data_IF_911981736152
#
_entry.id   IF_911981736152
#
_cell.length_a   1.000
_cell.length_b   1.000
_cell.length_c   1.000
_cell.angle_alpha   90.00
_cell.angle_beta   90.00
_cell.angle_gamma   90.00
#
_symmetry.space_group_name_H-M   'P 1'
#
loop_
_entity.id
_entity.type
_entity.pdbx_description
1 polymer ?
#
# COMPACT_ATOMS: atom_id res chain seq x y z
N UNK A 1 -20.33 -21.74 18.07
CA UNK A 1 -22.10 -21.43 17.77
C UNK A 1 -21.61 -19.79 17.50
N UNK A 2 -21.64 -18.94 17.99
CA UNK A 2 -22.10 -17.31 17.44
C UNK A 2 -21.28 -17.16 16.53
N UNK A 3 -19.76 -17.53 16.92
CA UNK A 3 -18.80 -16.76 15.89
C UNK A 3 -19.24 -18.00 14.23
N UNK A 4 -19.71 -18.56 14.08
CA UNK A 4 -19.95 -19.37 12.83
C UNK A 4 -21.12 -19.15 12.23
N UNK A 5 -22.04 -18.35 12.76
CA UNK A 5 -23.47 -17.98 12.22
C UNK A 5 -22.96 -16.37 11.71
N UNK A 6 -22.24 -15.98 12.41
CA UNK A 6 -22.29 -14.16 12.28
C UNK A 6 -20.93 -14.32 10.68
N UNK A 7 -20.10 -15.62 10.40
CA UNK A 7 -19.32 -15.56 9.12
C UNK A 7 -20.22 -15.84 8.31
N UNK A 8 -21.14 -16.67 8.35
CA UNK A 8 -22.25 -17.56 7.67
C UNK A 8 -23.04 -16.01 6.70
N UNK A 9 -22.96 -15.43 7.66
CA UNK A 9 -23.92 -14.30 7.43
C UNK A 9 -22.64 -12.86 6.28
N UNK A 10 -21.45 -12.44 6.71
CA UNK A 10 -21.13 -12.51 6.13
C UNK A 10 -20.49 -12.90 4.58
N UNK A 11 -19.94 -14.09 4.68
CA UNK A 11 -20.56 -14.97 3.23
C UNK A 11 -21.39 -14.71 2.30
N UNK A 12 -22.82 -14.70 2.76
CA UNK A 12 -24.06 -15.02 2.26
C UNK A 12 -23.93 -13.22 1.58
N UNK A 13 -23.88 -12.43 2.53
CA UNK A 13 -23.27 -10.97 1.84
C UNK A 13 -22.21 -10.84 0.83
N UNK A 14 -21.11 -11.85 1.03
CA UNK A 14 -20.26 -11.61 -0.10
C UNK A 14 -20.71 -12.21 -1.53
N UNK A 15 -21.08 -13.54 -1.67
CA UNK A 15 -21.63 -13.67 -3.03
C UNK A 15 -22.99 -13.10 -3.39
N UNK A 16 -24.09 -12.57 -2.50
CA UNK A 16 -24.98 -11.66 -3.03
C UNK A 16 -24.52 -10.13 -3.60
N UNK A 17 -22.98 -10.02 -3.65
CA UNK A 17 -22.19 -9.02 -3.76
C UNK A 17 -21.63 -9.78 -5.26
N UNK A 18 -21.57 -10.60 -5.81
CA UNK A 18 -20.94 -11.48 -6.94
C UNK A 18 -19.83 -11.91 -6.51
N UNK A 19 -18.92 -12.05 -5.61
CA UNK A 19 -17.60 -12.61 -5.04
C UNK A 19 -18.20 -13.86 -5.19
N UNK A 20 -16.85 -14.56 -5.69
CA UNK A 20 -17.10 -16.14 -5.64
C UNK A 20 -15.65 -16.47 -4.66
N UNK A 21 -16.10 -18.03 -4.03
CA UNK A 21 -15.04 -18.20 -3.23
C UNK A 21 -13.83 -18.57 -3.90
N UNK A 22 -12.88 -18.45 -3.11
CA UNK A 22 -11.67 -19.20 -3.55
C UNK A 22 -10.59 -19.12 -2.62
N UNK A 23 -9.99 -20.55 -2.75
CA UNK A 23 -9.07 -21.06 -1.31
C UNK A 23 -7.72 -20.46 -1.82
N UNK A 24 -6.94 -19.66 -1.50
CA UNK A 24 -5.64 -19.28 -1.61
C UNK A 24 -5.04 -20.87 -0.89
N UNK A 25 -3.83 -21.03 -0.96
CA UNK A 25 -2.63 -22.01 -0.82
C UNK A 25 -2.09 -21.49 0.63
N UNK A 26 -1.91 -22.29 1.77
CA UNK A 26 -1.97 -22.43 3.32
C UNK A 26 -0.54 -21.93 2.98
N UNK A 27 0.59 -22.94 1.99
CA UNK A 27 1.93 -22.88 1.94
C UNK A 27 2.45 -22.09 0.76
N UNK A 28 3.38 -21.68 1.01
CA UNK A 28 3.88 -20.21 -0.35
C UNK A 28 5.61 -20.27 0.11
N UNK A 29 6.27 -20.07 -1.03
CA UNK A 29 7.40 -19.91 -1.93
C UNK A 29 7.82 -18.53 -0.67
N UNK A 30 8.83 -18.94 0.36
CA UNK A 30 8.80 -17.89 1.00
C UNK A 30 9.93 -16.67 0.40
N UNK A 31 10.75 -17.52 -0.54
CA UNK A 31 11.81 -16.51 -1.27
C UNK A 31 11.10 -15.43 -2.24
N UNK A 32 10.24 -16.34 -2.83
CA UNK A 32 9.29 -15.77 -3.85
C UNK A 32 8.50 -14.33 -2.96
N UNK A 33 8.08 -14.43 -2.08
CA UNK A 33 7.39 -13.73 -1.60
C UNK A 33 8.00 -12.31 -0.63
N UNK A 34 9.54 -12.77 0.05
CA UNK A 34 10.46 -11.68 0.36
C UNK A 34 10.57 -11.02 -0.65
N UNK A 35 11.51 -11.73 -2.06
CA UNK A 35 11.57 -10.98 -3.15
C UNK A 35 10.54 -10.17 -3.67
N UNK A 36 9.33 -9.75 -3.76
CA UNK A 36 8.53 -9.05 -3.97
C UNK A 36 7.30 -8.27 -3.67
N UNK A 37 7.26 -8.98 -1.99
CA UNK A 37 6.35 -7.91 -1.26
C UNK A 37 6.52 -7.23 0.17
N UNK A 38 8.27 -7.48 0.14
CA UNK A 38 8.88 -6.50 1.08
C UNK A 38 9.31 -6.79 2.67
N UNK A 39 10.62 -6.22 2.97
CA UNK A 39 11.15 -6.32 4.23
C UNK A 39 10.08 -6.69 5.59
N UNK A 40 8.99 -6.08 5.40
CA UNK A 40 7.43 -6.04 6.67
C UNK A 40 7.49 -7.52 6.43
N UNK A 41 6.86 -8.65 5.46
CA UNK A 41 6.81 -9.91 5.40
C UNK A 41 7.85 -10.72 5.77
N UNK A 42 8.94 -10.31 5.31
CA UNK A 42 9.84 -11.20 5.74
C UNK A 42 10.16 -11.22 7.87
N UNK A 43 9.87 -10.16 8.06
CA UNK A 43 9.73 -10.10 9.41
C UNK A 43 9.24 -10.43 10.37
N UNK A 44 7.84 -10.37 10.03
CA UNK A 44 6.47 -11.55 10.43
C UNK A 44 6.19 -12.72 9.86
N UNK A 45 6.87 -13.48 8.93
CA UNK A 45 6.88 -14.54 8.19
C UNK A 45 7.40 -16.19 9.14
N UNK A 46 6.33 -16.63 9.22
CA UNK A 46 6.99 -18.46 9.82
C UNK A 46 7.30 -19.36 8.93
N UNK A 47 8.37 -19.13 8.89
CA UNK A 47 9.50 -20.25 7.50
C UNK A 47 9.54 -21.25 8.36
N UNK A 48 9.73 -22.34 6.94
CA UNK A 48 10.50 -23.72 7.18
C UNK A 48 10.92 -24.20 6.06
N UNK A 49 12.02 -24.91 6.06
CA UNK A 49 12.57 -25.53 4.95
C UNK A 49 12.00 -26.90 4.77
N UNK A 50 11.98 -27.44 3.37
CA UNK A 50 11.68 -28.74 3.07
C UNK A 50 12.84 -29.84 2.65
N UNK A 51 12.61 -30.83 2.81
CA UNK A 51 13.43 -31.63 2.60
C UNK A 51 14.03 -31.67 1.19
N UNK A 52 13.83 -31.08 -0.02
CA UNK A 52 14.38 -30.64 -0.86
C UNK A 52 14.83 -29.06 -1.14
N UNK A 53 15.04 -28.58 0.77
CA UNK A 53 16.23 -28.00 0.74
C UNK A 53 15.26 -26.35 0.07
N UNK A 54 13.67 -26.76 -0.72
CA UNK A 54 13.26 -24.82 -0.65
C UNK A 54 12.51 -24.75 0.78
N UNK A 55 12.76 -23.14 0.57
CA UNK A 55 12.57 -22.15 1.94
C UNK A 55 10.66 -22.14 1.62
N UNK A 56 9.89 -22.28 2.53
CA UNK A 56 8.44 -22.51 2.49
C UNK A 56 8.06 -21.40 3.73
N UNK A 57 6.72 -21.04 4.00
CA UNK A 57 6.72 -20.15 4.30
C UNK A 57 4.53 -20.63 4.74
N UNK A 58 4.04 -20.71 5.89
CA UNK A 58 2.86 -20.26 6.06
C UNK A 58 1.96 -18.87 5.76
N UNK A 59 1.24 -18.80 4.70
CA UNK A 59 0.69 -17.48 4.58
C UNK A 59 0.36 -16.58 5.69
N UNK A 60 1.51 -15.68 5.26
CA UNK A 60 1.38 -14.17 5.99
C UNK A 60 0.42 -13.29 6.05
N UNK A 61 -0.88 -13.38 4.72
CA UNK A 61 -1.19 -12.53 4.16
C UNK A 61 -2.14 -13.19 3.21
N UNK A 62 -3.63 -13.52 3.24
CA UNK A 62 -4.75 -13.76 2.45
C UNK A 62 -5.07 -12.54 0.86
N UNK A 63 -4.73 -11.59 0.94
CA UNK A 63 -4.60 -11.53 0.09
C UNK A 63 -3.19 -11.36 -0.53
N UNK A 64 -2.16 -11.82 -0.65
CA UNK A 64 -0.98 -11.92 -1.47
C UNK A 64 -0.87 -13.38 -1.82
N UNK A 65 -1.74 -14.29 -0.69
CA UNK A 65 -2.16 -15.40 -1.12
C UNK A 65 -2.74 -15.85 -2.46
N UNK A 66 -3.92 -14.92 -2.60
CA UNK A 66 -5.03 -14.75 -3.53
C UNK A 66 -4.53 -14.18 -4.60
N UNK A 67 -3.51 -13.64 -4.30
CA UNK A 67 -3.09 -12.73 -5.44
C UNK A 67 -1.72 -13.58 -6.56
N UNK A 68 -1.30 -14.82 -5.81
CA UNK A 68 -0.19 -15.78 -6.34
C UNK A 68 -1.29 -16.73 -6.97
N UNK A 69 -2.47 -16.88 -6.03
CA UNK A 69 -3.39 -18.11 -6.82
C UNK A 69 -3.81 -17.60 -8.44
N UNK A 70 -4.47 -15.99 -8.14
CA UNK A 70 -5.13 -15.93 -9.51
C UNK A 70 -4.18 -15.50 -10.57
N UNK A 71 -2.97 -15.55 -10.38
CA UNK A 71 -1.60 -15.68 -11.71
C UNK A 71 -1.84 -17.03 -11.90
N UNK A 72 -1.44 -17.62 -11.24
CA UNK A 72 -1.26 -19.18 -11.43
C UNK A 72 -2.31 -19.76 -12.17
N UNK A 73 -3.98 -19.72 -11.29
CA UNK A 73 -4.76 -20.59 -11.50
C UNK A 73 -6.06 -19.79 -12.78
N UNK A 74 -5.93 -19.08 -12.94
CA UNK A 74 -6.55 -18.06 -13.99
C UNK A 74 -7.84 -17.81 -13.04
N UNK A 75 -8.25 -17.58 -12.15
CA UNK A 75 -9.74 -18.08 -11.16
C UNK A 75 -10.71 -16.40 -11.47
N UNK A 76 -11.55 -16.69 -10.73
CA UNK A 76 -12.37 -15.11 -10.99
C UNK A 76 -11.92 -13.88 -10.44
N UNK A 77 -12.18 -12.89 -11.01
CA UNK A 77 -11.31 -11.16 -10.67
C UNK A 77 -12.17 -10.91 -9.60
N UNK A 78 -13.62 -11.37 -9.30
CA UNK A 78 -14.38 -10.80 -7.85
C UNK A 78 -13.81 -11.86 -6.73
N UNK A 79 -13.30 -12.17 -6.38
CA UNK A 79 -13.36 -13.31 -5.08
C UNK A 79 -13.17 -13.05 -3.78
N UNK A 80 -14.20 -13.99 -2.47
CA UNK A 80 -13.76 -14.02 -1.28
C UNK A 80 -13.39 -15.10 -0.71
N UNK A 81 -12.39 -14.84 0.34
CA UNK A 81 -11.86 -16.19 1.00
C UNK A 81 -12.14 -15.97 2.53
N UNK A 82 -12.69 -17.58 3.57
CA UNK A 82 -12.09 -17.23 4.53
C UNK A 82 -11.17 -18.28 4.94
N UNK A 83 -10.32 -18.05 5.89
CA UNK A 83 -9.07 -18.52 6.55
C UNK A 83 -8.35 -17.61 7.46
N UNK A 84 -7.15 -18.31 7.66
CA UNK A 84 -5.94 -18.02 8.45
C UNK A 84 -5.06 -17.44 7.99
N UNK A 85 -4.52 -16.76 8.21
CA UNK A 85 -3.11 -15.64 7.97
C UNK A 85 -2.57 -15.94 9.07
N UNK A 86 -1.00 -15.97 9.04
CA UNK A 86 -0.13 -16.76 10.10
C UNK A 86 0.73 -15.94 10.08
N UNK A 87 1.29 -15.34 11.39
CA UNK A 87 2.03 -13.94 11.10
C UNK A 87 2.98 -14.07 12.73
N UNK A 88 4.44 -14.10 12.53
CA UNK A 88 4.83 -13.86 14.00
C UNK A 88 4.56 -12.31 14.93
N UNK A 89 4.18 -12.45 15.92
CA UNK A 89 4.05 -11.37 16.73
C UNK A 89 5.10 -10.83 17.32
N UNK A 90 5.09 -9.49 17.36
CA UNK A 90 6.64 -8.96 18.30
C UNK A 90 6.42 -9.34 19.67
N UNK A 91 5.04 -8.96 20.21
CA UNK A 91 4.49 -9.29 21.69
C UNK A 91 4.70 -10.07 22.06
N UNK A 92 4.76 -11.02 23.12
CA UNK A 92 5.10 -11.69 23.98
C UNK A 92 3.26 -12.20 24.36
N UNK A 93 2.97 -13.26 23.79
CA UNK A 93 1.78 -13.72 23.75
C UNK A 93 0.36 -13.34 23.39
N UNK A 94 1.00 -12.98 22.06
CA UNK A 94 0.29 -12.44 20.73
C UNK A 94 -0.31 -13.61 19.91
N UNK A 95 -1.30 -13.58 19.54
CA UNK A 95 -1.66 -14.49 18.74
C UNK A 95 -1.17 -15.08 17.51
N UNK A 96 -0.45 -15.91 16.78
CA UNK A 96 0.46 -16.50 15.59
C UNK A 96 -1.24 -16.18 14.44
N UNK A 97 -2.13 -16.68 14.63
CA UNK A 97 -2.98 -16.93 14.00
C UNK A 97 -4.42 -15.86 13.65
N UNK A 98 -4.26 -15.47 12.81
CA UNK A 98 -5.88 -14.55 12.53
C UNK A 98 -6.62 -14.80 11.55
N UNK A 99 -8.05 -15.27 12.25
CA UNK A 99 -8.96 -15.43 10.88
C UNK A 99 -9.38 -14.04 10.72
N UNK A 100 -9.47 -14.59 9.03
CA UNK A 100 -9.68 -13.76 8.12
C UNK A 100 -10.87 -14.23 7.26
N UNK A 101 -12.14 -13.20 7.05
CA UNK A 101 -13.10 -13.01 5.97
C UNK A 101 -12.39 -11.67 4.61
N UNK A 102 -12.33 -11.78 3.51
CA UNK A 102 -12.05 -11.11 2.72
C UNK A 102 -12.27 -10.81 1.61
N UNK A 103 -12.16 -10.21 0.75
CA UNK A 103 -12.91 -10.06 -0.42
C UNK A 103 -12.08 -9.04 -1.36
N UNK A 104 -11.50 -9.41 -2.41
CA UNK A 104 -10.88 -8.59 -3.86
C UNK A 104 -10.96 -9.00 -4.92
N UNK A 105 -10.81 -7.76 -5.89
CA UNK A 105 -11.33 -7.67 -7.11
C UNK A 105 -9.46 -7.24 -7.29
N UNK A 106 -9.56 -8.22 -8.36
CA UNK A 106 -8.25 -8.66 -9.45
C UNK A 106 -8.43 -8.39 -10.60
N UNK A 107 -7.34 -7.35 -10.71
CA UNK A 107 -7.70 -6.63 -12.33
C UNK A 107 -8.71 -5.68 -12.72
N UNK A 108 -8.79 -5.02 -11.54
CA UNK A 108 -9.73 -4.23 -11.69
C UNK A 108 -9.47 -3.10 -12.98
N UNK A 109 -11.02 -2.82 -13.31
CA UNK A 109 -11.03 -1.95 -14.64
C UNK A 109 -11.61 -0.63 -14.49
N UNK A 110 -12.21 -0.43 -13.37
CA UNK A 110 -12.81 0.79 -12.83
C UNK A 110 -12.66 1.18 -11.36
N UNK A 111 -11.25 1.75 -11.34
CA UNK A 111 -11.00 2.35 -10.07
C UNK A 111 -12.27 2.97 -9.56
N UNK A 112 -12.85 3.97 -9.43
CA UNK A 112 -13.98 4.38 -8.91
C UNK A 112 -15.44 3.54 -8.29
N UNK A 113 -15.83 2.53 -9.38
CA UNK A 113 -16.42 2.02 -8.91
C UNK A 113 -16.44 0.38 -8.19
N UNK A 114 -15.08 -0.02 -8.61
CA UNK A 114 -14.56 -1.10 -7.63
C UNK A 114 -13.90 -0.74 -5.75
N UNK A 115 -13.28 0.47 -6.07
CA UNK A 115 -13.34 0.91 -4.66
C UNK A 115 -14.68 0.74 -3.86
N UNK A 116 -15.52 1.46 -4.80
CA UNK A 116 -17.03 2.08 -3.73
C UNK A 116 -17.27 0.45 -3.64
N UNK A 117 -17.21 -0.64 -4.41
CA UNK A 117 -17.96 -1.89 -4.11
C UNK A 117 -17.46 -2.58 -3.48
N UNK A 118 -15.87 -2.69 -3.20
CA UNK A 118 -15.02 -3.27 -1.84
C UNK A 118 -16.24 -2.98 -0.43
N UNK A 119 -15.73 -1.29 -0.18
CA UNK A 119 -15.91 -0.23 0.58
C UNK A 119 -17.58 -0.47 1.40
N UNK A 120 -18.07 -1.12 0.26
CA UNK A 120 -19.88 -0.04 0.56
C UNK A 120 -20.06 -2.24 1.26
N UNK A 121 -19.83 -3.32 0.32
CA UNK A 121 -19.45 -5.03 0.47
C UNK A 121 -18.97 -4.75 2.40
N UNK A 122 -18.08 -4.66 2.50
CA UNK A 122 -17.44 -4.61 4.41
C UNK A 122 -18.26 -3.82 4.58
N UNK A 123 -18.99 -2.56 4.48
CA UNK A 123 -19.67 -1.40 5.35
C UNK A 123 -21.04 -2.50 5.63
N UNK A 124 -22.10 -3.26 4.74
CA UNK A 124 -22.48 -3.61 4.68
C UNK A 124 -22.64 -4.81 5.76
N UNK A 125 -22.00 -5.74 5.39
CA UNK A 125 -21.39 -6.87 6.25
C UNK A 125 -21.40 -6.44 7.74
N UNK A 126 -20.56 -5.52 8.14
CA UNK A 126 -20.02 -4.79 9.41
C UNK A 126 -21.64 -4.44 10.07
N UNK A 127 -22.97 -4.06 9.31
CA UNK A 127 -23.77 -3.30 9.31
C UNK A 127 -24.50 -4.55 9.99
N UNK A 128 -24.39 -5.67 9.09
CA UNK A 128 -25.82 -7.03 9.86
C UNK A 128 -25.32 -7.55 10.78
N UNK A 129 -24.03 -7.39 11.55
CA UNK A 129 -23.25 -7.81 12.42
C UNK A 129 -22.92 -7.38 14.11
N UNK A 130 -22.86 -5.96 13.68
CA UNK A 130 -22.84 -5.24 14.70
C UNK A 130 -23.62 -4.00 15.25
N UNK A 131 -24.21 -3.93 15.87
CA UNK A 131 -25.53 -3.24 16.21
C UNK A 131 -24.85 -1.36 16.75
N UNK A 132 -23.46 -1.37 17.20
CA UNK A 132 -22.54 -0.27 17.37
C UNK A 132 -22.38 1.08 16.24
N UNK A 133 -22.49 1.99 16.64
CA UNK A 133 -21.99 3.34 15.64
C UNK A 133 -20.62 2.61 15.07
N UNK A 134 -20.80 2.74 13.50
CA UNK A 134 -19.86 2.46 12.80
C UNK A 134 -19.04 3.62 12.02
N UNK A 135 -18.05 3.59 12.82
CA UNK A 135 -16.69 4.66 11.61
C UNK A 135 -16.00 4.45 10.90
N UNK A 136 -15.70 4.69 9.70
CA UNK A 136 -14.18 4.58 9.31
C UNK A 136 -13.71 6.20 8.97
N UNK A 137 -12.19 5.58 9.14
CA UNK A 137 -11.01 6.10 8.72
C UNK A 137 -10.73 5.75 7.07
N UNK A 138 -10.40 7.00 6.46
CA UNK A 138 -9.73 6.63 5.07
C UNK A 138 -8.83 7.56 5.10
N UNK A 139 -7.77 7.02 4.11
CA UNK A 139 -6.65 7.81 3.66
C UNK A 139 -6.36 7.72 1.95
N UNK A 140 -5.20 8.59 1.66
CA UNK A 140 -4.96 8.19 0.31
C UNK A 140 -3.61 7.96 -0.28
N UNK A 141 -2.64 7.45 -0.46
CA UNK A 141 -1.55 7.32 -0.91
C UNK A 141 -1.16 8.21 -2.08
N UNK A 142 -2.07 7.80 -3.24
CA UNK A 142 -2.01 8.60 -3.93
C UNK A 142 -1.85 10.24 -3.86
N UNK A 143 -2.98 11.00 -3.23
CA UNK A 143 -2.81 12.11 -2.96
C UNK A 143 -1.86 12.41 -2.64
N UNK A 144 -0.76 11.94 -1.58
CA UNK A 144 0.62 12.16 -1.19
C UNK A 144 1.45 11.92 -2.39
N UNK A 145 1.50 10.93 -3.24
CA UNK A 145 2.40 11.03 -4.81
C UNK A 145 1.84 12.11 -4.94
N UNK A 146 1.04 13.05 -5.57
CA UNK A 146 0.70 13.89 -6.05
C UNK A 146 1.36 15.13 -5.65
N UNK A 147 1.27 15.54 -4.02
CA UNK A 147 1.58 16.18 -3.44
C UNK A 147 3.20 16.36 -3.39
N UNK A 148 4.02 15.05 -3.65
CA UNK A 148 5.54 15.31 -3.44
C UNK A 148 6.22 15.56 -5.26
N UNK A 149 5.61 14.96 -6.27
CA UNK A 149 5.41 15.27 -7.32
C UNK A 149 5.32 16.55 -8.03
N UNK A 150 4.30 17.40 -7.04
CA UNK A 150 3.94 18.91 -7.68
C UNK A 150 5.20 19.99 -7.02
N UNK A 151 6.03 19.25 -5.69
CA UNK A 151 6.62 20.20 -5.13
C UNK A 151 7.90 20.36 -6.18
N UNK A 152 8.58 21.44 -5.75
CA UNK A 152 9.92 21.59 -6.64
C UNK A 152 11.36 21.12 -5.76
N UNK A 153 11.34 19.79 -6.02
CA UNK A 153 12.73 18.90 -5.36
C UNK A 153 13.03 18.30 -6.54
N UNK A 154 14.69 17.76 -6.05
CA UNK A 154 15.42 17.03 -7.11
C UNK A 154 14.51 15.53 -6.96
N UNK A 155 13.99 14.89 -8.53
CA UNK A 155 14.00 13.80 -8.30
C UNK A 155 14.23 12.80 -7.45
N UNK A 156 15.02 12.39 -7.29
CA UNK A 156 16.10 11.62 -5.80
C UNK A 156 15.01 11.80 -4.66
N UNK A 157 14.93 12.39 -4.67
CA UNK A 157 13.85 13.33 -3.37
C UNK A 157 12.18 12.85 -3.57
N UNK A 158 12.08 12.82 -4.04
CA UNK A 158 10.69 12.25 -4.51
C UNK A 158 10.40 11.14 -4.62
N UNK A 159 11.46 10.57 -4.95
CA UNK A 159 11.00 8.87 -5.16
C UNK A 159 11.51 8.30 -3.69
N UNK A 160 12.62 9.07 -2.80
CA UNK A 160 13.00 8.12 -1.92
C UNK A 160 11.71 8.41 -0.76
N UNK A 161 11.00 9.46 -0.62
CA UNK A 161 10.00 10.14 0.15
C UNK A 161 8.52 9.41 -0.17
N UNK A 162 8.26 9.05 -1.41
CA UNK A 162 7.27 8.23 -2.27
C UNK A 162 7.32 6.67 -1.73
N UNK A 163 8.59 6.03 -2.02
CA UNK A 163 9.17 4.17 -1.83
C UNK A 163 8.92 4.65 -0.32
N UNK A 164 9.26 5.18 0.68
CA UNK A 164 9.47 5.11 1.81
C UNK A 164 8.35 5.68 3.16
N UNK A 165 7.37 6.21 2.02
CA UNK A 165 6.20 6.69 2.95
C UNK A 165 5.75 5.88 4.28
N UNK A 166 5.59 4.62 3.88
CA UNK A 166 5.42 3.59 4.29
C UNK A 166 5.84 2.87 6.17
N UNK A 167 7.23 3.62 6.30
CA UNK A 167 8.17 3.49 7.14
C UNK A 167 8.09 4.94 7.71
N UNK A 168 7.13 4.99 8.62
CA UNK A 168 7.25 6.41 9.20
C UNK A 168 8.24 7.01 10.47
N UNK A 169 9.19 6.12 10.93
CA UNK A 169 10.21 6.57 11.25
C UNK A 169 11.01 6.81 10.46
N UNK A 170 11.30 5.93 9.64
CA UNK A 170 12.27 6.51 8.89
C UNK A 170 12.27 7.60 7.55
N UNK A 171 10.92 7.74 7.25
CA UNK A 171 10.00 8.40 6.61
C UNK A 171 10.38 9.54 7.28
N UNK A 172 10.88 10.08 8.76
CA UNK A 172 10.42 11.70 9.62
C UNK A 172 12.09 11.52 9.35
N UNK A 173 12.75 10.61 9.42
CA UNK A 173 14.70 10.61 9.31
C UNK A 173 15.05 11.69 7.59
N UNK A 174 14.34 11.24 6.74
CA UNK A 174 14.71 11.07 5.39
C UNK A 174 13.77 12.98 4.91
N UNK A 175 13.16 13.06 6.14
CA UNK A 175 12.45 14.85 6.29
C UNK A 175 13.45 15.93 7.17
N UNK A 176 14.09 15.30 7.87
CA UNK A 176 14.77 16.09 8.89
C UNK A 176 16.57 16.08 7.83
N UNK A 177 16.82 15.07 6.75
CA UNK A 177 17.75 15.27 6.24
C UNK A 177 17.56 15.79 4.99
N UNK A 178 16.77 16.60 4.51
CA UNK A 178 16.06 17.26 3.58
C UNK A 178 16.15 18.69 3.83
N UNK A 179 15.91 18.83 5.43
CA UNK A 179 15.98 19.73 5.99
C UNK A 179 16.92 20.49 6.48
N UNK A 180 17.55 19.48 6.43
CA UNK A 180 19.16 20.05 6.36
C UNK A 180 19.66 19.93 5.63
N UNK A 181 19.44 19.61 4.02
CA UNK A 181 19.87 19.58 2.79
C UNK A 181 21.39 18.75 2.91
N UNK A 182 21.30 17.42 3.66
CA UNK A 182 22.28 16.73 4.14
C UNK A 182 23.03 15.89 3.00
N UNK A 183 22.09 15.22 1.97
CA UNK A 183 22.52 14.97 0.95
C UNK A 183 23.58 15.29 -0.21
N UNK A 184 23.90 16.40 -0.23
CA UNK A 184 24.35 16.86 -1.15
C UNK A 184 26.15 16.38 -0.85
N UNK A 185 26.62 15.60 -0.90
CA UNK A 185 27.71 14.89 -0.71
C UNK A 185 28.35 15.09 -2.09
N UNK A 186 29.60 16.00 -2.92
CA UNK A 186 30.22 15.75 -3.68
C UNK A 186 31.16 14.69 -3.75
N UNK A 187 31.99 14.15 -3.12
CA UNK A 187 32.91 12.73 -3.07
C UNK A 187 31.41 12.21 -3.33
N UNK A 188 30.55 11.37 -3.16
CA UNK A 188 29.90 10.58 -3.76
C UNK A 188 29.28 10.96 -4.79
N UNK A 189 28.94 11.98 -5.08
CA UNK A 189 28.62 12.65 -6.86
C UNK A 189 29.68 12.05 -7.59
N UNK A 190 30.83 12.57 -7.33
CA UNK A 190 32.33 12.38 -8.16
C UNK A 190 32.43 10.89 -8.51
N UNK A 191 31.85 10.02 -7.44
CA UNK A 191 32.41 8.59 -7.26
C UNK A 191 31.42 7.71 -7.66
N UNK A 192 30.30 8.42 -7.83
CA UNK A 192 28.75 7.58 -9.00
C UNK A 192 29.26 8.26 -10.18
N UNK A 193 29.60 9.14 -10.50
CA UNK A 193 30.03 9.78 -11.79
C UNK A 193 31.15 8.92 -12.67
N UNK A 194 32.29 8.38 -12.13
CA UNK A 194 33.79 8.08 -12.23
C UNK A 194 32.90 6.22 -12.57
N UNK A 195 32.50 5.87 -11.81
CA UNK A 195 31.94 4.29 -11.75
C UNK A 195 30.34 4.09 -12.96
N UNK A 196 29.63 5.30 -13.01
CA UNK A 196 29.31 5.46 -14.71
C UNK A 196 29.63 5.26 -15.70
N UNK A 197 31.59 6.18 -15.70
CA UNK A 197 31.71 6.04 -17.08
C UNK A 197 32.50 4.28 -16.66
N UNK A 198 33.33 4.01 -16.17
CA UNK A 198 33.86 2.73 -16.04
C UNK A 198 32.70 1.47 -16.17
N UNK A 199 31.70 1.61 -15.85
CA UNK A 199 30.67 0.57 -16.48
C UNK A 199 30.33 0.80 -17.97
N UNK A 200 30.30 1.88 -18.11
CA UNK A 200 29.55 2.01 -19.56
C UNK A 200 30.51 1.41 -20.42
N UNK A 201 32.00 1.58 -20.28
CA UNK A 201 33.09 0.45 -20.70
C UNK A 201 32.79 -0.97 -21.29
N UNK A 202 31.89 -1.18 -20.23
CA UNK A 202 31.71 -3.03 -20.28
C UNK A 202 30.49 -3.61 -20.81
N UNK A 203 30.46 -4.64 -21.20
CA UNK A 203 29.50 -5.40 -22.04
C UNK A 203 28.16 -5.05 -21.51
N UNK A 204 27.31 -4.73 -22.09
CA UNK A 204 25.77 -4.57 -21.60
C UNK A 204 25.45 -5.85 -21.25
N UNK A 205 25.37 -6.58 -21.58
CA UNK A 205 24.61 -8.04 -21.91
C UNK A 205 24.95 -8.84 -20.45
N UNK A 206 26.24 -8.30 -19.89
CA UNK A 206 26.38 -8.63 -18.33
C UNK A 206 25.69 -8.72 -17.41
N UNK A 207 24.95 -9.52 -16.41
CA UNK A 207 24.32 -9.17 -15.03
C UNK A 207 25.03 -9.38 -13.83
N UNK A 208 24.85 -8.16 -13.17
CA UNK A 208 25.19 -7.82 -11.41
C UNK A 208 24.32 -7.79 -10.54
N UNK A 209 24.29 -9.01 -9.85
CA UNK A 209 23.34 -9.06 -8.58
C UNK A 209 22.09 -9.13 -9.63
N UNK A 210 21.66 -9.84 -10.23
CA UNK A 210 20.48 -9.89 -10.84
C UNK A 210 19.75 -9.05 -11.77
N UNK A 211 20.74 -7.91 -12.20
CA UNK A 211 20.32 -6.44 -12.96
C UNK A 211 21.28 -6.58 -14.17
N UNK A 212 20.65 -6.11 -15.11
CA UNK A 212 21.33 -5.40 -16.28
C UNK A 212 22.50 -4.35 -16.28
N UNK A 213 23.78 -4.52 -17.02
CA UNK A 213 24.24 -3.19 -16.77
C UNK A 213 23.25 -2.17 -17.60
N UNK A 214 22.67 -2.36 -18.28
CA UNK A 214 21.79 -1.45 -18.96
C UNK A 214 20.80 -0.39 -17.84
N UNK A 215 20.22 -1.47 -17.24
CA UNK A 215 19.57 -1.19 -16.01
C UNK A 215 20.23 -0.17 -14.96
N UNK A 216 21.39 -0.71 -14.56
CA UNK A 216 22.70 0.15 -13.81
C UNK A 216 22.94 1.06 -14.11
N UNK A 217 22.97 1.42 -15.42
CA UNK A 217 23.58 2.82 -16.12
C UNK A 217 22.32 3.71 -16.27
N UNK A 218 21.16 3.49 -16.64
CA UNK A 218 19.87 4.44 -16.32
C UNK A 218 19.65 4.96 -14.87
N UNK A 219 19.98 3.97 -13.79
CA UNK A 219 20.28 4.63 -12.66
C UNK A 219 21.15 5.52 -11.93
N UNK A 220 22.01 5.32 -12.45
CA UNK A 220 23.49 5.89 -12.94
C UNK A 220 23.32 7.64 -13.52
N UNK A 221 22.70 7.42 -14.73
CA UNK A 221 22.52 8.42 -15.92
C UNK A 221 21.57 9.33 -14.59
N UNK A 222 20.56 9.18 -14.50
CA UNK A 222 19.09 9.66 -12.98
C UNK A 222 20.03 10.57 -12.70
N UNK A 223 20.83 9.85 -11.34
CA UNK A 223 21.79 10.39 -10.68
C UNK A 223 22.85 11.24 -11.11
N UNK A 224 23.31 11.15 -11.80
CA UNK A 224 24.28 11.99 -12.43
C UNK A 224 23.54 13.30 -12.96
N UNK A 225 22.55 13.19 -13.94
CA UNK A 225 21.30 14.77 -13.99
C UNK A 225 20.88 14.90 -13.27
N UNK A 226 20.88 14.10 -12.12
CA UNK A 226 20.08 15.13 -10.82
C UNK A 226 20.31 16.52 -10.35
N UNK A 227 20.09 17.33 -10.29
CA UNK A 227 20.73 18.53 -10.29
C UNK A 227 20.52 18.57 -8.36
N UNK A 228 22.38 18.76 -8.12
CA UNK A 228 22.21 19.02 -6.46
C UNK A 228 22.22 20.56 -5.93
N UNK A 229 21.40 21.12 -6.44
CA UNK A 229 21.71 22.80 -6.60
C UNK A 229 20.89 22.85 -4.75
N UNK A 230 20.95 23.77 -4.60
CA UNK A 230 20.29 23.99 -3.19
C UNK A 230 18.92 23.85 -3.68
N UNK A 231 18.43 22.97 -2.38
CA UNK A 231 16.41 22.90 -2.55
C UNK A 231 16.16 23.79 -0.91
N UNK A 232 14.94 24.47 -1.15
CA UNK A 232 14.82 25.07 0.05
C UNK A 232 14.11 23.92 0.56
N UNK A 233 14.80 23.07 1.81
CA UNK A 233 14.40 21.77 2.15
C UNK A 233 13.48 22.16 2.94
N UNK A 234 13.76 23.10 4.09
CA UNK A 234 12.90 23.50 5.38
C UNK A 234 11.66 24.32 5.00
N UNK A 235 11.39 24.44 3.68
CA UNK A 235 10.17 25.17 3.23
C UNK A 235 9.63 23.69 2.94
N UNK A 236 9.98 22.81 1.93
CA UNK A 236 9.35 22.02 1.58
C UNK A 236 9.08 20.76 2.71
N UNK A 237 10.09 20.45 3.58
CA UNK A 237 9.01 19.80 4.70
C UNK A 237 8.24 20.42 5.36
N UNK A 238 8.02 21.53 5.70
CA UNK A 238 6.68 22.73 5.94
C UNK A 238 5.45 21.95 5.96
N UNK A 239 5.44 22.29 3.73
CA UNK A 239 4.70 21.53 3.33
C UNK A 239 4.20 20.16 3.60
N UNK A 240 5.02 19.42 3.44
CA UNK A 240 4.90 18.02 3.54
C UNK A 240 4.29 17.79 4.75
N UNK A 241 4.78 18.31 6.04
CA UNK A 241 4.04 18.04 7.16
C UNK A 241 2.48 18.37 7.55
N UNK A 242 2.53 20.37 6.96
CA UNK A 242 1.32 20.42 6.89
C UNK A 242 0.10 19.56 6.37
N UNK A 243 0.39 19.01 4.93
CA UNK A 243 -0.58 18.30 4.41
C UNK A 243 -0.63 16.87 5.51
N UNK A 244 0.15 16.08 6.12
CA UNK A 244 0.28 14.99 6.86
C UNK A 244 -0.52 15.54 7.92
N UNK A 245 -1.08 16.70 8.37
CA UNK A 245 -1.37 17.03 9.91
C UNK A 245 -3.13 16.65 9.01
N UNK A 246 -3.59 17.28 7.49
CA UNK A 246 -5.05 17.06 7.47
C UNK A 246 -5.69 15.97 7.63
N UNK A 247 -7.08 16.48 8.92
CA UNK A 247 -7.57 15.49 9.36
C UNK A 247 -9.02 15.93 9.67
N UNK A 248 -9.90 15.64 8.74
CA UNK A 248 -11.30 16.37 8.71
C UNK A 248 -12.36 15.54 8.07
N UNK A 249 -13.03 15.62 8.14
CA UNK A 249 -14.91 14.66 7.95
C UNK A 249 -14.68 14.56 6.22
N UNK A 250 -14.86 13.36 5.73
CA UNK A 250 -15.15 13.68 3.72
C UNK A 250 -16.09 14.80 3.33
N UNK A 251 -16.88 14.95 4.19
CA UNK A 251 -17.48 16.57 3.14
C UNK A 251 -16.54 17.54 3.53
N UNK A 252 -15.45 17.93 3.80
CA UNK A 252 -14.79 19.05 4.05
C UNK A 252 -13.52 18.91 3.33
N UNK A 253 -13.46 17.58 3.07
CA UNK A 253 -11.90 17.23 1.96
C UNK A 253 -11.74 18.05 1.00
N UNK A 254 -12.61 18.16 0.16
CA UNK A 254 -12.55 19.33 -1.11
C UNK A 254 -11.90 20.38 -0.69
N UNK A 255 -12.65 21.13 0.43
CA UNK A 255 -12.13 22.42 0.87
C UNK A 255 -11.01 22.61 1.20
N UNK A 256 -10.77 21.71 2.27
CA UNK A 256 -9.63 21.43 2.97
C UNK A 256 -8.17 21.21 2.20
N UNK A 257 -8.62 20.76 1.09
CA UNK A 257 -7.47 20.33 0.06
C UNK A 257 -7.22 21.48 -0.87
N UNK A 258 -8.38 22.37 -1.34
CA UNK A 258 -8.44 23.43 -2.06
C UNK A 258 -7.30 24.50 -1.01
N UNK A 259 -7.66 25.13 0.20
CA UNK A 259 -7.28 26.04 1.13
C UNK A 259 -5.46 25.53 1.01
N UNK A 260 -5.30 24.47 1.66
CA UNK A 260 -4.20 23.66 1.80
C UNK A 260 -3.07 23.90 0.30
N UNK A 261 -3.69 23.66 -1.03
CA UNK A 261 -2.98 24.06 -2.02
C UNK A 261 -3.06 25.96 -1.79
N UNK A 262 -3.60 26.59 -1.73
CA UNK A 262 -3.96 28.18 -1.78
C UNK A 262 -2.32 28.35 -0.43
N UNK A 263 -2.34 28.38 0.15
CA UNK A 263 -1.80 28.97 1.45
C UNK A 263 0.03 28.19 1.26
N UNK A 264 -0.24 27.35 0.36
CA UNK A 264 1.42 26.82 -0.19
C UNK A 264 2.06 26.87 -1.44
N UNK A 265 0.43 27.88 -2.28
CA UNK A 265 1.38 28.64 -3.51
C UNK A 265 1.20 27.38 -4.66
N UNK A 266 0.49 26.04 -4.49
CA UNK A 266 0.24 25.03 -5.21
C UNK A 266 -0.52 25.71 -6.46
N UNK A 267 -0.02 24.37 -7.64
CA UNK A 267 -1.52 24.40 -8.65
C UNK A 267 -2.91 23.87 -8.04
N UNK A 268 -4.33 24.24 -8.29
CA UNK A 268 -5.39 24.09 -7.49
C UNK A 268 -5.99 22.36 -8.29
N UNK A 269 -5.16 21.82 -9.44
CA UNK A 269 -5.38 20.90 -9.65
C UNK A 269 -4.17 19.79 -9.32
N UNK A 270 -3.71 20.05 -8.24
CA UNK A 270 -2.76 18.47 -7.58
C UNK A 270 -3.35 17.59 -7.41
N UNK A 271 -4.61 17.76 -6.93
CA UNK A 271 -5.27 16.70 -6.32
C UNK A 271 -6.38 16.04 -7.03
N UNK A 272 -6.19 16.34 -8.45
CA UNK A 272 -7.85 15.78 -9.32
C UNK A 272 -8.19 14.56 -9.30
N UNK A 273 -6.87 13.53 -8.99
CA UNK A 273 -7.11 12.42 -9.38
C UNK A 273 -8.24 11.00 -8.16
N UNK A 274 -8.56 11.94 -7.27
CA UNK A 274 -9.27 11.89 -5.85
C UNK A 274 -10.46 11.14 -5.85
N UNK A 275 -10.71 10.89 -6.83
CA UNK A 275 -12.03 10.91 -7.06
C UNK A 275 -13.22 9.48 -6.25
N UNK A 276 -12.16 8.84 -6.03
CA UNK A 276 -12.11 7.50 -5.62
C UNK A 276 -12.94 7.49 -4.16
N UNK A 277 -11.73 8.75 -3.57
CA UNK A 277 -12.51 8.93 -2.07
C UNK A 277 -14.33 9.92 -2.06
N UNK A 278 -14.00 10.83 -2.79
CA UNK A 278 -15.14 11.70 -3.09
C UNK A 278 -16.09 10.75 -3.45
N UNK A 279 -16.22 9.18 -4.23
CA UNK A 279 -17.31 8.97 -4.17
C UNK A 279 -18.07 8.12 -3.21
N UNK A 280 -17.22 7.96 -2.12
CA UNK A 280 -17.67 7.42 -0.72
C UNK A 280 -18.67 8.53 0.00
N UNK A 281 -18.70 9.70 -0.49
CA UNK A 281 -19.97 10.48 0.04
C UNK A 281 -21.38 9.70 -0.26
N UNK A 282 -21.12 9.09 -1.12
CA UNK A 282 -22.39 8.58 -1.47
C UNK A 282 -22.53 6.93 -0.57
N UNK A 283 -21.69 6.74 0.15
CA UNK A 283 -22.17 5.42 1.61
C UNK A 283 -22.98 6.38 2.19
N UNK A 284 -23.33 7.58 2.53
CA UNK A 284 -23.89 8.12 3.58
C UNK A 284 -23.22 7.62 5.15
N UNK A 285 -22.34 7.84 5.30
CA UNK A 285 -21.57 7.29 6.71
C UNK A 285 -20.85 8.69 7.09
N UNK A 286 -20.43 8.02 8.69
CA UNK A 286 -19.30 9.04 9.16
C UNK A 286 -18.05 8.45 8.89
N UNK A 287 -17.37 9.60 8.11
CA UNK A 287 -16.28 8.95 7.85
C UNK A 287 -15.28 9.84 7.54
N UNK A 288 -14.35 9.82 8.37
CA UNK A 288 -12.86 10.65 8.38
C UNK A 288 -11.71 10.09 7.46
N UNK A 289 -11.49 11.55 6.65
CA UNK A 289 -9.99 11.45 5.91
C UNK A 289 -9.00 11.56 6.79
N UNK A 290 -7.65 11.01 6.67
CA UNK A 290 -6.72 11.15 7.57
C UNK A 290 -5.72 10.88 6.54
N UNK A 291 -5.06 12.50 6.10
CA UNK A 291 -3.66 12.33 4.98
C UNK A 291 -2.30 11.24 5.71
N UNK A 292 -2.30 11.05 6.67
CA UNK A 292 -1.23 10.06 7.35
C UNK A 292 -1.55 9.05 7.36
N UNK A 293 -2.68 8.05 7.18
CA UNK A 293 -3.00 7.29 7.29
C UNK A 293 -2.63 6.11 6.10
N UNK A 294 -2.87 4.85 6.71
CA UNK A 294 -2.37 3.77 5.76
C UNK A 294 -0.83 3.64 5.42
N UNK A 295 -0.19 3.97 6.35
CA UNK A 295 1.05 3.99 6.35
C UNK A 295 1.92 2.51 6.52
N UNK A 296 0.99 1.56 7.07
CA UNK A 296 1.60 0.30 7.54
C UNK A 296 1.72 -0.67 6.50
N UNK A 297 0.89 -0.40 5.80
CA UNK A 297 1.10 -1.53 4.73
C UNK A 297 1.69 -0.91 3.53
N UNK A 298 3.08 -1.93 2.93
CA UNK A 298 4.31 -1.52 1.68
C UNK A 298 3.58 -1.43 1.08
N UNK A 299 2.82 -2.39 0.22
CA UNK A 299 1.82 -2.27 -1.02
C UNK A 299 0.91 -1.16 -1.52
N UNK A 300 -0.21 -0.57 -0.82
CA UNK A 300 -0.92 0.40 -1.07
C UNK A 300 -0.50 1.38 -2.02
N UNK A 301 -1.55 1.45 -2.84
CA UNK A 301 -1.09 2.66 -3.95
C UNK A 301 -2.01 3.74 -4.35
N UNK A 302 -2.90 3.16 -3.49
CA UNK A 302 -4.56 4.50 -3.59
C UNK A 302 -4.74 4.09 -2.14
N UNK A 303 -6.39 4.57 -2.24
CA UNK A 303 -6.92 4.63 -1.41
C UNK A 303 -7.10 3.59 -0.66
N UNK A 304 -6.68 3.57 1.30
CA UNK A 304 -7.05 2.64 2.60
C UNK A 304 -7.76 3.21 3.15
N UNK A 305 -8.93 2.05 3.90
CA UNK A 305 -9.48 2.50 4.96
C UNK A 305 -9.72 1.26 5.95
N UNK A 306 -10.08 2.20 6.75
CA UNK A 306 -10.52 0.94 8.07
C UNK A 306 -12.20 1.61 8.83
N UNK A 307 -12.66 0.30 9.33
CA UNK A 307 -13.68 0.22 9.90
C UNK A 307 -13.86 -0.33 11.08
N UNK A 308 -14.67 0.47 12.03
CA UNK A 308 -14.75 0.42 13.53
C UNK A 308 -15.72 0.58 13.99
N UNK A 309 -15.88 -0.50 14.72
CA UNK A 309 -17.40 -0.54 16.21
C UNK A 309 -16.99 -0.13 17.18
N UNK A 310 -17.05 0.75 17.78
CA UNK A 310 -17.03 1.73 18.37
C UNK A 310 -14.98 1.53 18.59
N UNK A 311 -14.33 1.34 19.43
CA UNK A 311 -12.63 1.77 19.72
C UNK A 311 -12.48 0.26 18.87
N UNK A 312 -13.42 -1.07 18.68
CA UNK A 312 -12.68 -2.31 17.32
C UNK A 312 -12.24 -1.92 16.09
N UNK A 313 -10.98 -1.83 15.75
CA UNK A 313 -10.88 -2.40 14.29
C UNK A 313 -11.63 -3.48 13.69
N UNK A 314 -12.29 -3.66 13.43
CA UNK A 314 -13.60 -5.00 12.73
C UNK A 314 -13.27 -5.11 10.97
N UNK A 315 -12.45 -3.94 10.00
CA UNK A 315 -11.98 -4.33 8.97
C UNK A 315 -11.01 -3.57 8.58
N UNK A 316 -10.39 -3.89 7.43
CA UNK A 316 -9.50 -3.11 6.90
C UNK A 316 -9.06 -3.52 5.42
N UNK A 317 -8.76 -2.35 4.60
CA UNK A 317 -8.24 -2.55 2.91
C UNK A 317 -7.98 -1.66 2.62
N UNK A 318 -7.77 -1.68 1.05
CA UNK A 318 -7.17 -0.69 0.03
C UNK A 318 -6.92 -0.95 -1.09
N UNK A 319 -6.90 -0.50 -2.31
CA UNK A 319 -6.27 -0.33 -3.46
C UNK A 319 -4.74 -0.45 -3.52
N UNK A 320 -4.28 -1.39 -4.31
CA UNK A 320 -2.78 -1.76 -4.58
C UNK A 320 -2.45 -2.52 -5.64
N UNK A 321 -2.75 -1.68 -6.62
CA UNK A 321 -1.88 -1.66 -8.18
C UNK A 321 -0.88 -2.31 -8.70
N UNK A 322 -0.03 -2.45 -7.92
CA UNK A 322 1.14 -2.64 -8.14
C UNK A 322 1.60 -4.43 -7.74
N UNK A 323 0.86 -4.79 -6.68
CA UNK A 323 1.46 -5.97 -5.91
C UNK A 323 1.66 -6.83 -7.05
N UNK A 324 0.20 -7.36 -7.79
CA UNK A 324 0.49 -8.29 -8.80
C UNK A 324 1.60 -8.34 -9.82
N UNK A 325 2.00 -6.73 -10.24
CA UNK A 325 3.07 -6.78 -10.63
C UNK A 325 4.23 -7.15 -10.10
N UNK A 326 4.12 -6.94 -8.76
CA UNK A 326 5.91 -7.49 -8.24
C UNK A 326 5.71 -8.76 -8.31
N UNK A 327 4.57 -9.49 -8.10
CA UNK A 327 3.85 -10.86 -7.81
C UNK A 327 4.27 -11.50 -9.30
N UNK A 328 5.03 -10.95 -10.32
CA UNK A 328 5.10 -12.04 -10.90
C UNK A 328 3.92 -11.48 -12.52
N UNK A 329 3.07 -10.46 -12.12
CA UNK A 329 1.75 -10.48 -13.76
C UNK A 329 2.86 -9.71 -14.57
N UNK A 330 2.36 -10.15 -16.12
CA UNK A 330 3.01 -9.65 -17.07
C UNK A 330 2.63 -8.31 -17.33
N UNK A 331 1.62 -7.90 -17.36
CA UNK A 331 0.71 -6.81 -17.21
C UNK A 331 0.51 -6.04 -15.82
N UNK A 332 0.51 -4.70 -15.92
CA UNK A 332 -0.54 -4.04 -14.63
C UNK A 332 -1.67 -4.72 -14.65
N UNK A 333 -1.57 -5.17 -13.77
CA UNK A 333 -3.04 -5.58 -13.04
C UNK A 333 -3.45 -5.04 -11.88
N UNK A 334 -4.14 -3.55 -11.69
CA UNK A 334 -4.48 -3.08 -10.73
C UNK A 334 -5.66 -3.94 -9.83
N UNK A 335 -5.63 -4.02 -8.38
CA UNK A 335 -6.44 -4.46 -7.41
C UNK A 335 -6.84 -3.54 -6.23
N UNK A 336 -7.95 -4.15 -6.05
CA UNK A 336 -8.11 -3.68 -4.45
C UNK A 336 -9.25 -4.24 -3.70
N UNK A 337 -9.28 -4.58 -2.15
CA UNK A 337 -9.38 -5.45 -1.40
C UNK A 337 -9.49 -5.27 -0.05
N UNK A 338 -10.15 -5.82 0.94
CA UNK A 338 -10.21 -5.55 2.09
C UNK A 338 -10.63 -7.21 2.83
N UNK A 339 -10.45 -6.76 4.00
CA UNK A 339 -10.31 -7.96 4.83
C UNK A 339 -10.97 -8.25 6.34
N UNK A 340 -12.47 -8.51 7.15
CA UNK A 340 -12.98 -9.05 7.71
C UNK A 340 -11.94 -9.50 8.81
N UNK A 341 -11.53 -8.97 10.46
CA UNK A 341 -10.79 -9.65 11.22
C UNK A 341 -12.20 -10.66 12.04
N UNK A 342 -12.09 -11.71 11.73
CA UNK A 342 -13.02 -12.53 12.58
C UNK A 342 -13.03 -12.19 14.42
N UNK A 343 -11.86 -12.17 14.70
CA UNK A 343 -11.58 -12.00 16.28
C UNK A 343 -12.40 -10.72 16.92
N UNK A 344 -12.47 -9.42 16.09
CA UNK A 344 -12.89 -7.95 16.60
C UNK A 344 -14.48 -8.24 16.63
N UNK A 345 -14.99 -9.41 15.96
CA UNK A 345 -16.18 -9.28 15.54
C UNK A 345 -17.45 -9.73 16.98
#
# INVERSE_FOLDING_TARGET
MKSKKLSETIIKNFKSNGFVLSEPDVLLDSDYIIERSGEKFRSSMLTFDRVDGKAMCLRPDLTVASCISFLQKKSSSKIYYSGQAYRRSGNKGADFINDQLGIEILGSKNQIQDDFKIISTILSSAKKIKRKKILIKVGDISLFKSLINALDMPERWKLRLIRHFWRPSYFEELLKRLEKNTDIDAVTFDTDKKRFYEMKKKDQDNVIAGRSISEILKRFDKKIKDPRSFVDGKKIVKIIRSFLKINCKLSELDERLLDFAKQNNLKKNIFKDFKSILNLKKLNQDINFIANFGRDVEYYTGIVFEVFSGKKEIARGGRYDDLLKSLGAKKNTPAVGAAINLKNI
#
